data_IF_238751421223
#
_entry.id   IF_238751421223
#
_cell.length_a   1.000
_cell.length_b   1.000
_cell.length_c   1.000
_cell.angle_alpha   90.00
_cell.angle_beta   90.00
_cell.angle_gamma   90.00
#
_symmetry.space_group_name_H-M   'P 1'
#
loop_
_entity.id
_entity.type
_entity.pdbx_description
1 polymer ?
#
# COMPACT_ATOMS: atom_id res chain seq x y z
N UNK A 1 -25.92 -0.23 17.22
CA UNK A 1 -25.32 -0.76 16.66
C UNK A 1 -24.02 -0.42 15.43
N UNK A 2 -24.03 1.11 15.55
CA UNK A 2 -23.30 2.38 14.45
C UNK A 2 -21.93 2.55 15.20
N UNK A 3 -21.72 2.40 16.46
CA UNK A 3 -20.83 2.48 17.20
C UNK A 3 -20.11 1.58 17.37
N UNK A 4 -20.31 0.30 17.55
CA UNK A 4 -19.36 -1.19 16.79
C UNK A 4 -18.99 -1.43 15.70
N UNK A 5 -19.63 -0.79 14.81
CA UNK A 5 -19.10 -0.95 13.06
C UNK A 5 -18.03 0.34 12.93
N UNK A 6 -18.62 1.43 13.67
CA UNK A 6 -17.06 2.97 13.24
C UNK A 6 -16.06 2.25 13.84
N UNK A 7 -16.09 1.85 15.29
CA UNK A 7 -15.03 1.06 16.07
C UNK A 7 -13.94 0.09 15.61
N UNK A 8 -14.85 -0.74 15.11
CA UNK A 8 -14.02 -2.32 13.93
C UNK A 8 -13.41 -1.43 12.91
N UNK A 9 -14.40 -0.95 12.01
CA UNK A 9 -13.64 0.16 10.79
C UNK A 9 -12.33 1.00 10.93
N UNK A 10 -12.15 1.75 12.23
CA UNK A 10 -11.15 2.56 12.75
C UNK A 10 -10.20 1.71 13.33
N UNK A 11 -10.28 0.68 13.98
CA UNK A 11 -9.55 -0.35 14.65
C UNK A 11 -8.35 -1.29 13.47
N UNK A 12 -9.82 -1.35 12.62
CA UNK A 12 -9.14 -1.84 10.81
C UNK A 12 -8.26 -0.78 10.17
N UNK A 13 -8.48 0.11 10.30
CA UNK A 13 -7.49 0.97 10.03
C UNK A 13 -6.58 2.11 10.42
N UNK A 14 -6.38 1.59 11.53
CA UNK A 14 -5.01 1.97 12.91
C UNK A 14 -4.50 0.16 12.69
N UNK A 15 -5.01 -0.73 12.68
CA UNK A 15 -4.56 -1.82 11.93
C UNK A 15 -3.44 -1.91 10.37
N UNK A 16 -3.61 -0.68 9.66
CA UNK A 16 -3.21 -0.80 8.32
C UNK A 16 -1.90 0.69 8.10
N UNK A 17 -2.39 1.13 9.01
CA UNK A 17 -0.90 2.31 9.09
C UNK A 17 -1.49 3.33 8.52
N UNK A 18 -0.66 4.16 7.59
CA UNK A 18 -0.89 5.25 7.10
C UNK A 18 -0.45 4.59 5.51
N UNK A 19 -1.11 5.31 4.29
CA UNK A 19 -1.53 4.80 2.91
C UNK A 19 0.18 5.26 2.50
N UNK A 20 0.75 5.06 1.48
CA UNK A 20 2.02 5.61 0.79
C UNK A 20 1.52 5.29 -0.88
N UNK A 21 1.96 6.53 -1.20
CA UNK A 21 1.74 6.91 -2.70
C UNK A 21 3.12 5.47 -3.45
N UNK A 22 1.86 5.01 -4.05
CA UNK A 22 2.99 3.96 -5.08
C UNK A 22 3.40 4.85 -6.60
N UNK A 23 4.92 4.56 -7.16
CA UNK A 23 5.28 5.58 -8.03
C UNK A 23 5.00 6.96 -8.28
N UNK A 24 4.81 7.59 -9.34
CA UNK A 24 4.42 9.30 -8.68
C UNK A 24 3.26 9.31 -8.85
N UNK A 25 3.04 10.94 -8.86
CA UNK A 25 1.77 11.46 -8.63
C UNK A 25 0.75 11.58 -9.73
N UNK A 26 0.72 10.98 -10.68
CA UNK A 26 -0.22 10.51 -11.96
C UNK A 26 -0.84 9.19 -11.72
N UNK A 27 0.25 8.12 -10.87
CA UNK A 27 -0.10 6.99 -11.10
C UNK A 27 -1.55 6.56 -10.06
N UNK A 28 -1.58 6.95 -8.86
CA UNK A 28 -3.16 6.87 -8.64
C UNK A 28 -3.50 5.96 -7.50
N UNK A 29 -2.28 5.41 -6.98
CA UNK A 29 -1.97 4.37 -6.20
C UNK A 29 -1.33 4.11 -4.52
N UNK A 30 -2.21 3.51 -3.83
CA UNK A 30 -1.58 3.83 -2.16
C UNK A 30 -1.75 1.87 -1.99
N UNK A 31 -0.07 1.93 -1.07
CA UNK A 31 -0.50 0.91 -0.36
C UNK A 31 -1.10 1.17 1.06
N UNK A 32 -1.22 0.37 1.58
CA UNK A 32 -1.20 0.02 3.16
C UNK A 32 0.34 0.37 3.58
N UNK A 33 1.25 0.50 4.77
CA UNK A 33 1.78 0.88 5.32
C UNK A 33 2.32 -0.81 5.75
N UNK A 34 1.63 -1.57 6.37
CA UNK A 34 1.50 -2.91 7.09
C UNK A 34 1.92 -3.95 5.65
N UNK A 35 0.95 -3.44 4.85
CA UNK A 35 0.80 -4.43 3.22
C UNK A 35 2.31 -4.35 2.81
N UNK A 36 3.11 -3.28 3.06
CA UNK A 36 3.97 -2.44 2.36
C UNK A 36 5.15 -3.52 3.30
N UNK A 37 5.47 -3.31 4.47
CA UNK A 37 6.13 -4.10 5.41
C UNK A 37 6.10 -5.73 5.22
N UNK A 38 4.82 -6.21 5.49
CA UNK A 38 5.10 -7.96 4.70
C UNK A 38 5.99 -7.90 3.68
N UNK A 39 5.85 -7.50 2.65
CA UNK A 39 6.70 -7.14 1.90
C UNK A 39 8.44 -7.55 1.60
N UNK A 40 8.75 -6.18 2.62
CA UNK A 40 10.25 -5.86 3.00
C UNK A 40 10.50 -6.88 4.26
N UNK A 41 9.34 -7.83 5.09
CA UNK A 41 10.08 -8.50 5.81
C UNK A 41 10.49 -9.67 5.17
N UNK A 42 9.72 -10.46 4.31
CA UNK A 42 10.06 -11.44 2.95
C UNK A 42 11.06 -11.11 2.49
N UNK A 43 11.47 -10.13 2.13
CA UNK A 43 12.56 -9.54 1.01
C UNK A 43 14.19 -9.64 2.30
N UNK A 44 14.16 -9.35 3.19
CA UNK A 44 14.53 -9.35 4.12
C UNK A 44 15.26 -10.69 5.13
N UNK A 45 14.01 -11.52 5.18
CA UNK A 45 14.01 -12.95 5.31
C UNK A 45 14.29 -13.89 4.03
N UNK A 46 14.27 -13.92 3.17
CA UNK A 46 14.99 -14.46 1.81
C UNK A 46 16.50 -13.98 1.25
N UNK A 47 16.55 -12.73 1.56
CA UNK A 47 17.98 -11.82 1.13
C UNK A 47 18.94 -12.02 2.28
N UNK A 48 18.63 -11.83 3.64
CA UNK A 48 19.57 -10.98 4.79
C UNK A 48 19.78 -12.39 5.30
N UNK A 49 19.92 -13.19 5.23
CA UNK A 49 20.11 -14.74 6.50
C UNK A 49 20.62 -14.39 7.82
N UNK A 50 20.11 -14.75 8.74
CA UNK A 50 20.47 -14.07 10.30
C UNK A 50 19.97 -13.00 10.54
N UNK A 51 18.88 -12.44 10.31
CA UNK A 51 18.30 -11.04 10.65
C UNK A 51 17.19 -11.34 10.93
N UNK A 52 16.31 -10.66 11.54
CA UNK A 52 15.13 -10.25 12.07
C UNK A 52 14.85 -8.93 12.25
N UNK A 53 13.96 -8.72 10.99
CA UNK A 53 13.27 -7.25 11.44
C UNK A 53 12.46 -7.18 12.17
N UNK A 54 12.17 -6.30 13.21
CA UNK A 54 11.94 -6.02 14.66
C UNK A 54 10.66 -5.02 14.77
N UNK A 55 11.29 -4.20 13.66
CA UNK A 55 9.61 -2.63 13.17
C UNK A 55 10.18 -2.45 12.05
N UNK A 56 9.13 -2.23 11.46
CA UNK A 56 10.06 -1.34 10.47
C UNK A 56 8.85 -0.36 9.90
N UNK A 57 8.91 0.93 9.45
CA UNK A 57 8.13 2.59 9.65
C UNK A 57 8.74 3.55 8.23
N UNK A 58 7.64 3.28 7.86
CA UNK A 58 7.94 4.63 5.98
C UNK A 58 7.18 5.51 6.43
N UNK A 59 8.06 6.90 6.61
CA UNK A 59 7.54 7.90 6.79
C UNK A 59 8.11 8.97 5.73
N UNK A 60 7.42 10.33 5.48
CA UNK A 60 8.68 11.31 4.39
C UNK A 60 9.99 11.56 4.85
N UNK A 61 10.70 11.83 3.54
CA UNK A 61 12.33 11.77 3.77
C UNK A 61 12.12 13.33 4.17
N UNK A 62 13.17 13.93 4.84
CA UNK A 62 13.01 15.09 5.11
C UNK A 62 12.80 16.39 3.97
N UNK A 63 12.70 17.57 4.06
CA UNK A 63 11.97 18.76 3.21
C UNK A 63 13.01 19.00 1.96
N UNK A 64 14.41 18.27 2.36
CA UNK A 64 15.96 18.44 1.08
C UNK A 64 15.91 17.73 0.28
N UNK A 65 14.56 16.25 0.81
CA UNK A 65 15.00 14.97 -0.05
C UNK A 65 14.64 15.38 -1.77
N UNK A 66 15.70 14.80 -2.53
CA UNK A 66 15.06 15.02 -3.78
C UNK A 66 14.56 13.21 -4.29
N UNK A 67 13.32 13.02 -4.31
CA UNK A 67 12.79 12.10 -5.18
C UNK A 67 13.77 11.11 -6.32
N UNK A 68 13.19 10.26 -6.67
CA UNK A 68 14.37 9.41 -7.51
C UNK A 68 14.32 9.83 -8.99
N UNK A 69 12.99 10.37 -9.05
CA UNK A 69 12.66 11.18 -10.63
C UNK A 69 13.73 12.50 -10.67
N UNK A 70 14.75 12.40 -9.92
CA UNK A 70 14.84 14.01 -9.77
C UNK A 70 14.41 14.84 -9.34
N UNK A 71 13.29 14.94 -9.31
CA UNK A 71 12.56 16.14 -9.20
C UNK A 71 12.40 16.73 -7.58
N UNK A 72 12.93 17.99 -7.45
CA UNK A 72 12.73 18.47 -5.73
C UNK A 72 11.59 18.01 -5.16
N UNK A 73 11.04 17.51 -3.69
CA UNK A 73 10.20 17.75 -3.12
C UNK A 73 9.24 18.72 -3.15
N UNK A 74 8.61 19.33 -4.10
CA UNK A 74 7.25 20.32 -4.26
C UNK A 74 6.21 19.79 -3.58
N UNK A 75 5.75 20.22 -2.72
CA UNK A 75 3.96 19.13 -2.80
C UNK A 75 3.17 19.32 -3.67
N UNK A 76 3.76 18.79 -4.74
CA UNK A 76 3.01 18.00 -6.14
C UNK A 76 1.26 17.27 -5.64
N UNK A 77 0.07 17.83 -5.64
CA UNK A 77 -1.00 17.54 -5.36
C UNK A 77 -1.22 16.18 -6.40
N UNK A 78 -1.47 14.91 -5.38
CA UNK A 78 -1.94 13.84 -6.46
C UNK A 78 -2.59 14.03 -7.68
N UNK A 79 -2.86 13.70 -8.99
CA UNK A 79 -3.58 14.09 -10.25
C UNK A 79 -5.00 13.31 -9.68
N UNK A 80 -5.21 12.33 -8.36
CA UNK A 80 -6.11 11.85 -8.37
C UNK A 80 -6.07 11.47 -6.79
N UNK A 81 -7.85 12.22 -6.32
CA UNK A 81 -7.60 12.34 -4.89
C UNK A 81 -7.35 11.10 -3.78
N UNK A 82 -6.97 11.68 -2.93
CA UNK A 82 -5.85 10.61 -2.27
C UNK A 82 -7.11 10.09 -1.32
N UNK A 83 -6.84 8.40 -0.39
CA UNK A 83 -7.47 8.49 0.50
C UNK A 83 -7.12 8.87 1.69
N UNK A 84 -8.19 8.84 2.88
CA UNK A 84 -8.13 9.49 4.00
C UNK A 84 -6.53 9.14 4.49
N UNK A 85 -6.16 9.63 5.40
CA UNK A 85 -4.45 9.36 5.99
C UNK A 85 -3.59 9.05 4.96
N UNK A 86 -3.79 9.33 3.89
CA UNK A 86 -2.39 8.73 2.22
C UNK A 86 -1.65 10.07 3.02
N UNK A 87 0.07 9.73 2.78
CA UNK A 87 1.06 10.77 2.81
C UNK A 87 0.93 11.35 1.21
N UNK A 88 1.64 12.46 1.27
CA UNK A 88 1.75 13.09 -0.19
C UNK A 88 2.57 12.51 -0.75
N UNK A 89 2.71 12.55 -1.93
CA UNK A 89 3.61 11.53 -3.18
C UNK A 89 4.41 12.29 -3.23
N UNK A 90 5.28 12.29 -2.05
CA UNK A 90 6.48 12.57 -1.69
C UNK A 90 7.79 11.82 -1.38
N UNK A 91 9.61 12.33 -1.80
CA UNK A 91 10.33 10.70 -1.18
C UNK A 91 10.02 10.05 0.19
N UNK A 92 10.05 8.97 0.79
CA UNK A 92 9.91 8.31 1.87
C UNK A 92 11.13 7.47 2.07
N UNK A 93 11.15 8.17 3.35
CA UNK A 93 12.18 7.24 4.20
C UNK A 93 12.08 6.04 4.52
N UNK A 94 12.48 4.81 4.95
CA UNK A 94 12.34 3.93 5.68
C UNK A 94 13.18 3.87 7.12
N UNK A 95 12.68 3.84 8.22
CA UNK A 95 13.32 3.18 9.48
C UNK A 95 12.98 1.82 9.59
N UNK A 96 13.68 0.98 10.12
CA UNK A 96 14.06 -0.68 10.64
C UNK A 96 15.09 -0.80 12.18
N UNK A 97 14.03 -1.71 12.70
CA UNK A 97 15.21 -2.13 13.93
C UNK A 97 15.60 -3.66 13.42
N UNK A 98 16.63 -3.62 13.47
CA UNK A 98 16.35 -5.08 13.02
C UNK A 98 17.36 -6.11 14.47
N UNK A 99 17.80 -7.24 14.10
CA UNK A 99 18.18 -8.04 15.32
C UNK A 99 19.23 -8.97 14.15
N UNK A 100 20.26 -9.54 14.52
CA UNK A 100 21.10 -10.05 13.80
C UNK A 100 22.20 -11.43 14.61
N UNK A 101 22.51 -12.09 14.01
CA UNK A 101 24.11 -12.98 14.42
C UNK A 101 24.96 -12.64 14.71
N UNK A 102 26.36 -12.93 15.27
CA UNK A 102 27.09 -12.51 15.14
C UNK A 102 27.99 -13.61 14.38
N UNK A 103 27.22 -13.98 12.96
CA UNK A 103 27.76 -14.73 11.78
C UNK A 103 28.94 -14.03 10.75
N UNK A 104 28.38 -12.53 11.03
CA UNK A 104 29.17 -11.29 9.87
C UNK A 104 29.72 -10.11 11.12
N UNK A 105 30.03 -9.37 10.35
CA UNK A 105 30.14 -7.40 11.23
C UNK A 105 29.35 -6.88 11.24
N UNK A 106 28.48 -6.64 12.00
CA UNK A 106 27.17 -5.42 11.73
C UNK A 106 27.45 -4.71 10.78
N UNK A 107 28.54 -4.02 10.52
CA UNK A 107 28.35 -3.11 9.60
C UNK A 107 27.86 -3.32 8.30
N UNK A 108 28.64 -4.89 8.04
CA UNK A 108 28.16 -5.33 6.61
C UNK A 108 26.87 -6.27 6.54
N UNK A 109 26.47 -6.71 7.79
CA UNK A 109 24.89 -6.66 7.87
C UNK A 109 24.16 -5.41 8.15
N UNK A 110 24.50 -5.23 8.22
CA UNK A 110 23.67 -3.47 7.83
C UNK A 110 23.74 -2.91 6.57
N UNK A 111 24.65 -2.78 6.18
CA UNK A 111 24.35 -2.28 4.60
C UNK A 111 23.72 -3.49 3.76
N UNK A 112 24.44 -4.55 4.08
CA UNK A 112 22.82 -5.79 3.18
C UNK A 112 21.40 -5.58 3.59
N UNK A 113 21.03 -5.49 4.78
CA UNK A 113 19.99 -5.04 5.35
C UNK A 113 19.54 -3.39 4.73
N UNK A 114 20.04 -2.67 4.58
CA UNK A 114 19.77 -1.45 3.98
C UNK A 114 19.69 -1.68 2.38
N UNK A 115 20.82 -2.35 1.53
CA UNK A 115 20.53 -2.60 0.51
C UNK A 115 19.14 -2.94 -0.33
N UNK A 116 18.62 -4.28 0.95
CA UNK A 116 17.85 -4.83 0.55
C UNK A 116 16.93 -4.82 0.73
N UNK A 117 16.28 -3.39 1.94
CA UNK A 117 15.05 -2.90 2.31
C UNK A 117 14.81 -1.60 1.02
N UNK A 118 15.98 -1.17 0.58
CA UNK A 118 16.13 0.03 -0.47
C UNK A 118 15.28 -0.82 -2.36
N UNK A 119 15.96 -2.03 -2.48
CA UNK A 119 15.89 -3.15 -3.65
C UNK A 119 14.09 -3.13 -3.34
N UNK A 120 13.62 -3.95 -2.06
CA UNK A 120 12.32 -4.49 -2.13
C UNK A 120 11.67 -3.16 -2.01
N UNK A 121 11.40 -2.03 -1.56
CA UNK A 121 10.82 -0.80 -1.97
C UNK A 121 10.50 -0.29 -2.97
N UNK A 122 11.75 -0.23 -3.85
CA UNK A 122 11.61 0.14 -5.88
C UNK A 122 10.92 -0.57 -5.93
N UNK A 123 12.05 -1.39 -5.96
CA UNK A 123 11.33 -3.19 -7.06
C UNK A 123 10.43 -3.79 -6.97
N UNK A 124 10.31 -4.10 -6.02
CA UNK A 124 9.33 -5.10 -5.51
C UNK A 124 7.35 -4.09 -4.77
N UNK A 125 7.85 -2.99 -4.84
CA UNK A 125 6.76 -2.59 -4.17
C UNK A 125 6.38 -1.40 -4.90
N UNK A 126 7.44 -0.53 -5.57
CA UNK A 126 7.05 0.72 -5.98
C UNK A 126 6.82 2.29 -5.57
N UNK A 127 7.37 2.28 -4.40
CA UNK A 127 7.65 3.59 -3.38
C UNK A 127 8.45 4.06 -3.80
N UNK A 128 8.96 5.48 -3.95
CA UNK A 128 9.97 6.34 -4.34
C UNK A 128 10.53 6.48 -2.48
N UNK A 129 11.62 5.56 -1.94
CA UNK A 129 12.14 5.54 -0.82
C UNK A 129 13.76 5.85 -1.28
N UNK A 130 13.64 6.97 -0.55
CA UNK A 130 15.19 7.60 -1.04
C UNK A 130 16.21 7.23 0.29
N UNK A 131 15.91 6.87 1.22
CA UNK A 131 16.86 7.05 3.03
C UNK A 131 16.20 5.70 3.54
N UNK A 132 17.32 5.31 3.80
CA UNK A 132 17.17 3.62 4.94
C UNK A 132 17.87 3.78 5.88
N UNK A 133 17.21 3.68 7.12
CA UNK A 133 17.39 4.25 8.21
C UNK A 133 17.52 2.93 9.16
N UNK A 134 18.67 2.41 9.92
CA UNK A 134 19.02 0.98 9.98
C UNK A 134 18.66 1.20 12.19
N UNK A 135 18.35 0.91 12.83
CA UNK A 135 18.88 0.37 14.54
C UNK A 135 18.67 -1.00 14.30
N UNK A 136 20.27 -1.05 14.99
CA UNK A 136 20.36 -2.39 15.98
C UNK A 136 19.88 -2.97 16.98
N UNK A 137 18.68 -3.65 17.39
CA UNK A 137 18.10 -3.85 18.21
C UNK A 137 18.87 -4.68 19.21
N UNK A 138 19.33 -6.04 18.68
CA UNK A 138 19.67 -7.11 19.74
C UNK A 138 20.92 -7.63 18.61
N UNK A 139 21.72 -8.89 19.22
CA UNK A 139 22.68 -9.49 18.89
C UNK A 139 21.57 -11.00 19.33
N UNK A 140 21.66 -11.82 18.47
CA UNK A 140 21.06 -13.21 18.03
C UNK A 140 22.16 -14.24 18.25
N UNK A 141 21.95 -14.53 19.35
CA UNK A 141 22.95 -16.11 19.47
C UNK A 141 22.38 -17.30 18.59
N UNK A 142 21.02 -17.20 18.09
CA UNK A 142 20.97 -18.28 17.06
C UNK A 142 19.86 -17.47 15.88
N UNK A 143 20.27 -18.29 14.67
CA UNK A 143 19.63 -17.98 13.62
C UNK A 143 18.27 -17.60 13.76
N UNK A 144 17.28 -16.70 13.81
CA UNK A 144 15.54 -16.35 13.53
C UNK A 144 15.23 -17.64 12.93
N UNK A 145 14.16 -18.31 13.44
CA UNK A 145 13.29 -19.28 12.59
C UNK A 145 11.99 -18.06 11.56
N UNK A 146 11.98 -18.15 10.74
CA UNK A 146 10.83 -17.33 9.90
C UNK A 146 9.39 -18.04 10.87
N UNK A 147 9.17 -17.39 11.24
CA UNK A 147 7.57 -16.59 12.03
C UNK A 147 6.70 -16.98 11.09
N UNK A 148 5.83 -18.06 11.49
CA UNK A 148 4.62 -18.36 10.69
C UNK A 148 3.30 -17.70 10.97
N UNK A 149 3.90 -16.34 10.85
CA UNK A 149 3.16 -15.18 11.18
C UNK A 149 1.34 -15.55 10.64
N UNK A 150 0.46 -15.98 11.08
CA UNK A 150 -0.84 -16.33 10.75
C UNK A 150 -1.63 -15.51 10.03
N UNK A 151 -2.07 -16.19 8.99
CA UNK A 151 -3.19 -15.53 8.62
C UNK A 151 -4.21 -14.94 9.41
N UNK A 152 -4.52 -13.74 9.75
CA UNK A 152 -5.44 -12.95 10.43
C UNK A 152 -6.77 -13.07 9.50
N UNK A 153 -7.51 -14.23 9.66
CA UNK A 153 -8.91 -14.35 8.83
C UNK A 153 -9.75 -12.92 9.04
N UNK A 154 -9.95 -12.24 8.17
CA UNK A 154 -10.52 -11.15 7.71
C UNK A 154 -11.85 -11.72 7.64
N UNK A 155 -12.84 -11.67 8.62
CA UNK A 155 -14.47 -12.61 8.45
C UNK A 155 -15.01 -11.64 7.18
N UNK A 156 -15.22 -12.50 6.35
CA UNK A 156 -16.06 -12.09 5.21
C UNK A 156 -17.54 -12.07 5.24
N UNK A 157 -17.90 -11.10 5.65
CA UNK A 157 -19.41 -10.58 6.52
C UNK A 157 -20.07 -10.15 5.12
N UNK A 158 -21.15 -10.77 4.92
CA UNK A 158 -22.33 -10.36 3.57
C UNK A 158 -22.40 -9.00 3.73
N UNK A 159 -22.32 -8.36 2.23
CA UNK A 159 -22.81 -6.87 2.42
C UNK A 159 -24.05 -6.74 2.61
N UNK A 160 -24.88 -5.79 3.06
CA UNK A 160 -26.17 -5.40 3.56
C UNK A 160 -25.94 -4.60 2.14
N UNK A 161 -26.95 -3.98 1.37
CA UNK A 161 -27.60 -3.09 0.34
C UNK A 161 -28.33 -1.78 1.50
N UNK A 162 -27.86 -1.08 1.42
CA UNK A 162 -28.02 0.56 1.85
C UNK A 162 -28.47 1.07 0.50
N UNK A 163 -29.46 1.98 0.55
CA UNK A 163 -30.15 2.75 -1.13
C UNK A 163 -29.16 4.00 -1.62
N UNK A 164 -29.24 3.61 -2.87
CA UNK A 164 -28.53 4.95 -3.66
C UNK A 164 -28.45 4.51 -5.29
N UNK A 165 -29.53 4.40 -6.06
CA UNK A 165 -29.80 4.90 -7.26
C UNK A 165 -29.68 3.16 -8.31
N UNK A 166 -30.80 3.04 -8.88
CA UNK A 166 -31.22 1.55 -9.43
C UNK A 166 -30.02 1.37 -10.29
N UNK A 167 -28.63 2.24 -10.81
CA UNK A 167 -28.09 1.68 -11.80
C UNK A 167 -26.64 2.01 -10.85
N UNK A 168 -26.40 2.18 -10.04
CA UNK A 168 -25.11 2.06 -9.18
C UNK A 168 -24.55 0.55 -9.09
N UNK A 169 -25.18 -0.59 -8.25
CA UNK A 169 -24.93 -1.54 -8.05
C UNK A 169 -24.25 -2.43 -9.10
N UNK A 170 -25.03 -2.65 -10.23
CA UNK A 170 -24.49 -2.95 -11.57
C UNK A 170 -23.41 -2.47 -12.44
N UNK A 171 -22.75 -1.40 -12.10
CA UNK A 171 -21.63 -0.50 -12.54
C UNK A 171 -20.74 -1.15 -11.03
N UNK A 172 -20.52 -0.92 -9.80
CA UNK A 172 -19.88 -1.34 -9.12
C UNK A 172 -19.42 -2.70 -8.97
N UNK A 173 -20.62 -3.76 -9.49
CA UNK A 173 -20.40 -5.19 -10.30
C UNK A 173 -19.62 -5.19 -10.89
N UNK A 174 -19.74 -4.41 -12.52
CA UNK A 174 -18.65 -4.22 -13.35
C UNK A 174 -17.19 -3.85 -12.93
N UNK A 175 -16.94 -2.72 -12.20
CA UNK A 175 -16.00 -2.41 -12.02
C UNK A 175 -14.82 -3.34 -10.74
N UNK A 176 -16.20 -4.00 -10.27
CA UNK A 176 -15.51 -5.23 -9.31
C UNK A 176 -14.93 -6.39 -10.12
N UNK A 177 -15.61 -6.41 -11.09
CA UNK A 177 -15.21 -7.70 -11.98
C UNK A 177 -14.16 -7.29 -13.24
N UNK A 178 -13.94 -6.31 -13.48
CA UNK A 178 -12.96 -5.45 -13.91
C UNK A 178 -11.53 -5.73 -13.09
N UNK A 179 -11.55 -5.31 -12.08
CA UNK A 179 -10.45 -4.90 -11.27
C UNK A 179 -9.75 -6.88 -10.82
N UNK A 180 -11.22 -7.26 -10.62
CA UNK A 180 -10.29 -8.92 -10.35
C UNK A 180 -9.92 -9.67 -11.67
N UNK A 181 -10.37 -9.54 -12.52
CA UNK A 181 -9.76 -9.53 -14.03
C UNK A 181 -8.35 -9.35 -14.14
N UNK A 182 -7.63 -8.75 -13.58
CA UNK A 182 -6.58 -7.74 -13.53
C UNK A 182 -5.36 -8.82 -12.97
N UNK A 183 -3.96 -9.38 -13.80
CA UNK A 183 -3.34 -9.88 -12.90
C UNK A 183 -2.45 -9.89 -12.01
N UNK A 184 -2.45 -10.28 -10.75
CA UNK A 184 -1.92 -9.89 -9.47
C UNK A 184 -3.15 -9.62 -8.10
N UNK A 185 -4.22 -9.25 -8.91
CA UNK A 185 -5.32 -9.19 -7.88
C UNK A 185 -5.59 -10.23 -7.21
N UNK A 186 -5.61 -10.61 -5.60
CA UNK A 186 -5.79 -11.84 -5.27
C UNK A 186 -6.85 -11.77 -4.74
N UNK A 187 -7.86 -10.63 -4.15
CA UNK A 187 -9.36 -10.41 -3.74
C UNK A 187 -9.67 -8.78 -3.72
N UNK A 188 -10.58 -8.44 -3.86
CA UNK A 188 -10.94 -7.26 -3.43
C UNK A 188 -11.19 -7.19 -1.71
N UNK A 189 -10.95 -5.51 -1.18
CA UNK A 189 -11.19 -5.67 0.44
C UNK A 189 -12.20 -4.11 1.03
N UNK A 190 -12.83 -4.37 1.82
CA UNK A 190 -13.25 -3.46 2.09
C UNK A 190 -13.00 -2.81 3.44
N UNK A 191 -11.52 -2.29 3.30
CA UNK A 191 -11.43 -1.90 4.86
C UNK A 191 -11.77 -0.88 5.43
N UNK A 192 -12.14 0.21 4.15
CA UNK A 192 -12.34 1.74 4.78
C UNK A 192 -13.96 1.31 3.88
N UNK A 193 -14.71 0.81 4.31
CA UNK A 193 -16.25 0.51 3.52
C UNK A 193 -16.49 -0.61 2.69
N UNK A 194 -17.07 -0.45 1.40
CA UNK A 194 -17.22 -0.45 0.15
C UNK A 194 -15.62 -0.58 -0.39
N UNK A 195 -15.57 -2.10 -1.06
CA UNK A 195 -14.70 -2.37 -2.05
C UNK A 195 -14.49 -1.31 -3.03
N UNK A 196 -15.56 -0.72 -3.63
CA UNK A 196 -15.57 0.00 -5.04
C UNK A 196 -16.29 0.56 -4.31
N UNK A 197 -15.91 2.18 -4.38
CA UNK A 197 -16.66 3.41 -3.81
C UNK A 197 -16.64 4.35 -5.45
N UNK A 198 -17.86 4.53 -5.53
CA UNK A 198 -18.37 5.21 -6.66
C UNK A 198 -18.40 6.83 -5.84
N UNK A 199 -17.69 8.09 -6.03
CA UNK A 199 -18.61 9.63 -5.86
C UNK A 199 -18.41 10.10 -6.77
N UNK A 200 -19.04 11.22 -6.36
CA UNK A 200 -18.78 12.44 -7.76
C UNK A 200 -18.13 13.91 -6.74
N UNK A 201 -17.44 14.60 -7.07
CA UNK A 201 -16.51 15.29 -6.92
C UNK A 201 -16.63 16.69 -7.78
N UNK A 202 -17.26 17.45 -7.13
CA UNK A 202 -16.95 19.17 -7.06
C UNK A 202 -15.53 19.64 -7.12
N UNK A 203 -14.60 20.15 -7.59
CA UNK A 203 -14.01 21.21 -7.20
C UNK A 203 -14.04 22.20 -7.78
N UNK A 204 -13.83 23.53 -6.89
CA UNK A 204 -13.95 25.02 -6.95
C UNK A 204 -13.13 25.36 -8.24
N UNK A 205 -14.12 25.98 -9.10
CA UNK A 205 -13.64 26.08 -10.49
C UNK A 205 -13.87 24.83 -11.37
N UNK A 206 -14.07 23.49 -11.03
CA UNK A 206 -14.24 22.59 -12.61
C UNK A 206 -15.71 21.34 -12.46
N UNK A 207 -15.79 20.92 -13.80
CA UNK A 207 -17.20 19.97 -13.68
C UNK A 207 -16.89 18.97 -12.59
N UNK A 208 -17.97 18.52 -12.07
CA UNK A 208 -18.44 17.48 -11.26
C UNK A 208 -17.41 16.43 -11.88
N UNK A 209 -16.19 15.32 -11.30
CA UNK A 209 -15.75 14.96 -12.04
C UNK A 209 -16.10 13.73 -10.53
N UNK A 210 -16.38 12.16 -11.42
CA UNK A 210 -16.81 11.05 -10.85
C UNK A 210 -15.35 10.49 -10.63
N UNK A 211 -15.33 10.09 -9.52
CA UNK A 211 -14.39 9.34 -8.64
C UNK A 211 -14.41 7.84 -8.29
N UNK A 212 -13.63 7.21 -8.34
CA UNK A 212 -13.88 5.77 -8.23
C UNK A 212 -12.69 5.25 -7.81
N UNK A 213 -13.00 4.30 -6.10
CA UNK A 213 -11.59 4.17 -5.23
C UNK A 213 -12.13 2.60 -5.38
N UNK A 214 -11.22 1.84 -5.61
CA UNK A 214 -11.05 0.28 -5.39
C UNK A 214 -10.19 0.25 -4.62
N UNK A 215 -10.45 -0.68 -3.33
CA UNK A 215 -9.77 -1.37 -2.24
C UNK A 215 -9.73 -2.60 -2.93
N UNK A 216 -8.28 -3.28 -2.18
CA UNK A 216 -7.90 -4.78 -2.72
C UNK A 216 -6.54 -5.05 -2.38
N UNK A 217 -6.37 -6.76 -2.34
CA UNK A 217 -5.30 -7.47 -1.82
C UNK A 217 -4.61 -7.87 -3.60
N UNK A 218 -2.76 -7.75 -3.49
CA UNK A 218 -2.42 -8.13 -4.04
C UNK A 218 -1.70 -9.46 -3.95
N UNK A 219 -1.63 -10.65 -4.93
CA UNK A 219 -1.05 -11.64 -4.78
C UNK A 219 0.63 -11.69 -4.45
N UNK A 220 1.45 -12.29 -3.73
CA UNK A 220 3.11 -12.18 -3.44
C UNK A 220 3.69 -12.55 -5.10
N UNK A 221 4.62 -11.69 -4.34
CA UNK A 221 5.48 -11.76 -6.08
C UNK A 221 5.49 -10.80 -7.22
N UNK A 222 4.48 -10.23 -6.91
CA UNK A 222 3.79 -9.60 -7.93
C UNK A 222 3.96 -7.90 -7.52
N UNK A 223 4.38 -7.37 -8.27
CA UNK A 223 4.60 -5.72 -7.96
C UNK A 223 3.70 -5.26 -7.96
N UNK A 224 2.85 -4.32 -6.58
CA UNK A 224 1.66 -3.52 -6.22
C UNK A 224 1.67 -2.55 -6.89
N UNK A 225 2.76 -1.52 -7.78
CA UNK A 225 3.18 -0.62 -8.49
C UNK A 225 2.14 -1.09 -10.08
N UNK A 226 2.91 -2.26 -10.30
CA UNK A 226 2.49 -2.82 -11.83
C UNK A 226 0.44 -3.29 -11.74
N UNK A 227 0.33 -3.71 -10.72
CA UNK A 227 -1.19 -4.16 -10.30
C UNK A 227 -1.68 -2.88 -10.77
N UNK A 228 -1.94 -1.91 -9.71
CA UNK A 228 -2.22 -0.43 -9.56
C UNK A 228 -2.47 -0.05 -11.15
N UNK A 229 -1.32 -0.12 -11.62
CA UNK A 229 -1.48 0.27 -12.90
C UNK A 229 -2.68 -0.59 -13.76
N UNK A 230 -2.75 -1.30 -13.81
CA UNK A 230 -3.49 -2.48 -14.69
C UNK A 230 -4.49 -2.14 -14.38
N UNK A 231 -4.68 -2.10 -12.79
CA UNK A 231 -6.57 -2.02 -12.33
C UNK A 231 -6.84 -0.51 -12.81
N UNK A 232 -6.40 -0.15 -12.64
CA UNK A 232 -6.25 1.96 -13.38
C UNK A 232 -6.92 1.68 -15.07
N UNK A 233 -6.08 0.88 -15.69
CA UNK A 233 -6.57 0.45 -17.15
C UNK A 233 -8.15 0.28 -17.47
N UNK A 234 -7.80 -1.14 -16.68
CA UNK A 234 -9.31 -2.14 -16.39
C UNK A 234 -10.87 -1.39 -16.26
N UNK A 235 -10.01 -0.34 -14.94
CA UNK A 235 -11.32 0.27 -14.62
C UNK A 235 -12.07 1.13 -15.30
N UNK A 236 -10.70 1.86 -15.85
CA UNK A 236 -11.04 2.87 -16.56
C UNK A 236 -11.88 2.84 -18.43
N UNK A 237 -11.55 1.55 -18.41
CA UNK A 237 -12.16 1.01 -19.94
C UNK A 237 -13.69 0.62 -19.63
N UNK A 238 -13.91 0.16 -18.59
CA UNK A 238 -15.69 -0.06 -18.17
C UNK A 238 -16.46 0.95 -17.89
N UNK A 239 -16.00 2.10 -17.93
CA UNK A 239 -16.34 3.68 -17.49
C UNK A 239 -16.62 4.67 -18.66
N UNK A 240 -17.09 4.88 -19.06
CA UNK A 240 -18.06 5.42 -20.41
C UNK A 240 -17.52 7.11 -20.20
N UNK A 241 -17.96 7.36 -18.79
CA UNK A 241 -17.46 8.66 -18.31
C UNK A 241 -15.80 9.44 -18.01
N UNK A 242 -14.95 8.49 -18.17
CA UNK A 242 -13.19 8.47 -18.04
C UNK A 242 -13.47 9.10 -16.52
N UNK A 243 -13.93 8.08 -15.16
CA UNK A 243 -13.71 8.97 -14.06
C UNK A 243 -12.04 9.04 -14.08
N UNK A 244 -11.60 9.51 -12.61
CA UNK A 244 -10.63 9.75 -12.05
C UNK A 244 -10.69 8.20 -10.76
N UNK A 245 -9.66 7.36 -11.54
CA UNK A 245 -9.64 5.88 -10.69
C UNK A 245 -8.72 6.01 -9.65
N UNK A 246 -8.62 5.34 -8.46
CA UNK A 246 -7.71 5.24 -7.49
C UNK A 246 -7.74 3.99 -6.61
N UNK A 247 -6.86 3.20 -6.51
CA UNK A 247 -6.70 1.72 -5.81
C UNK A 247 -5.62 2.03 -4.46
N UNK A 248 -6.34 0.96 -3.76
CA UNK A 248 -5.49 1.36 -2.55
C UNK A 248 -5.52 -0.14 -1.77
N UNK A 249 -4.29 -0.38 -2.46
CA UNK A 249 -3.96 -2.01 -1.62
C UNK A 249 -3.50 -2.47 -0.22
N UNK A 250 -5.08 -2.36 0.52
CA UNK A 250 -4.83 -3.31 1.82
C UNK A 250 -3.86 -4.35 2.08
N UNK A 251 -3.56 -5.33 1.27
CA UNK A 251 -2.65 -6.17 1.98
C UNK A 251 -2.07 -7.05 0.43
N UNK A 252 -0.66 -8.05 1.38
CA UNK A 252 -0.38 -8.43 0.00
C UNK A 252 -0.42 -10.11 0.70
N UNK A 253 -0.83 -11.03 -0.16
CA UNK A 253 -0.57 -12.26 0.21
C UNK A 253 0.36 -13.00 0.13
#
# INVERSE_FOLDING_TARGET
MTADRLTRAVRQQVGLGRFLALGGPRDGGWIAERAAEVVLRRAVTRDAPGVRLDGVRIGLAGPEAVGRAGEPAVSVLPAVPAPPGALPPEPLRVTAEFSATAARPLPETAERVRAVLAEGAVERIGLDVVEVDLRVAELLEVEPVPSAEGGGEAGSGPPESGEGGVGGDAEVERVGVAALAVPGVSRLTGVLGRSVQVSERASVGALPRRHVRVDLAVAGGVRPLDVVRGVRVAVGAVLPDGPTVAVLVTAVD
#
